data_IF_188621288681
#
_entry.id   IF_188621288681
#
_cell.length_a   1.000
_cell.length_b   1.000
_cell.length_c   1.000
_cell.angle_alpha   90.00
_cell.angle_beta   90.00
_cell.angle_gamma   90.00
#
_symmetry.space_group_name_H-M   'P 1'
#
loop_
_entity.id
_entity.type
_entity.pdbx_description
1 polymer ?
#
# COMPACT_ATOMS: atom_id res chain seq x y z
N UNK A 1 -0.72 12.81 15.90
CA UNK A 1 -1.72 12.60 15.40
C UNK A 1 -2.55 10.87 15.58
N UNK A 2 -4.40 10.89 15.79
CA UNK A 2 -4.81 9.59 15.71
C UNK A 2 -5.28 9.50 14.52
N UNK A 3 -5.14 7.95 14.11
CA UNK A 3 -5.76 7.84 13.27
C UNK A 3 -7.36 6.87 13.14
N UNK A 4 -8.34 7.67 13.08
CA UNK A 4 -9.57 7.69 12.80
C UNK A 4 -10.39 7.02 11.99
N UNK A 5 -11.14 5.94 12.18
CA UNK A 5 -11.81 5.06 11.71
C UNK A 5 -12.57 5.73 10.21
N UNK A 6 -13.11 7.14 10.69
CA UNK A 6 -13.94 7.93 9.89
C UNK A 6 -13.01 8.28 8.80
N UNK A 7 -11.88 8.89 9.13
CA UNK A 7 -11.22 9.95 7.76
C UNK A 7 -9.99 8.88 7.88
N UNK A 8 -9.88 7.15 7.66
CA UNK A 8 -8.95 6.53 7.09
C UNK A 8 -9.80 5.77 5.94
N UNK A 9 -8.87 5.37 5.09
CA UNK A 9 -8.81 4.76 3.94
C UNK A 9 -7.51 4.30 3.57
N UNK A 10 -7.29 3.06 2.28
CA UNK A 10 -6.05 1.61 2.36
C UNK A 10 -5.78 1.66 1.23
N UNK A 11 -4.57 1.83 1.05
CA UNK A 11 -3.96 0.64 -0.24
C UNK A 11 -3.01 0.44 -0.67
N UNK A 12 -3.70 -1.22 -1.33
CA UNK A 12 -2.28 -2.27 -1.06
C UNK A 12 -1.94 -1.91 -2.49
N UNK A 13 -0.45 -1.78 -2.40
CA UNK A 13 0.19 -1.32 -3.84
C UNK A 13 1.19 -2.86 -3.96
N UNK A 14 0.79 -3.46 -5.58
CA UNK A 14 1.32 -4.36 -5.81
C UNK A 14 2.02 -5.93 -4.84
N UNK A 15 1.60 -6.24 -3.96
CA UNK A 15 1.43 -7.76 -3.26
C UNK A 15 1.30 -8.50 -4.43
N UNK A 16 1.87 -8.78 -5.00
CA UNK A 16 1.30 -10.16 -6.58
C UNK A 16 2.44 -11.18 -6.08
N UNK A 17 1.91 -11.90 -6.87
CA UNK A 17 2.03 -13.71 -6.78
C UNK A 17 4.09 -13.28 -7.26
N UNK A 18 4.19 -13.38 -8.15
CA UNK A 18 5.89 -13.25 -8.78
C UNK A 18 6.49 -12.47 -7.78
N UNK A 19 6.02 -10.90 -7.17
CA UNK A 19 6.63 -10.22 -6.81
C UNK A 19 7.15 -10.40 -5.07
N UNK A 20 5.89 -11.06 -4.66
CA UNK A 20 5.63 -11.35 -3.02
C UNK A 20 7.13 -12.09 -2.91
N UNK A 21 6.77 -13.20 -4.12
CA UNK A 21 7.72 -14.61 -3.98
C UNK A 21 9.63 -13.98 -3.99
N UNK A 22 9.95 -13.20 -4.31
CA UNK A 22 11.21 -12.81 -4.36
C UNK A 22 11.74 -11.32 -3.24
N UNK A 23 10.72 -11.47 -2.54
CA UNK A 23 10.79 -10.19 -1.06
C UNK A 23 11.55 -11.18 0.19
N UNK A 24 12.35 -10.62 0.88
CA UNK A 24 12.77 -10.72 2.22
C UNK A 24 11.17 -10.72 3.38
N UNK A 25 11.07 -12.09 3.84
CA UNK A 25 10.05 -12.11 5.02
C UNK A 25 8.65 -11.82 4.50
N UNK A 26 8.76 -12.43 3.37
CA UNK A 26 7.14 -12.18 2.07
C UNK A 26 5.87 -12.83 3.07
N UNK A 27 6.16 -14.00 3.76
CA UNK A 27 5.57 -14.50 4.76
C UNK A 27 4.62 -13.90 5.68
N UNK A 28 5.89 -13.14 6.45
CA UNK A 28 5.74 -12.62 7.90
C UNK A 28 5.09 -11.23 7.24
N UNK A 29 5.49 -10.68 6.07
CA UNK A 29 4.31 -9.14 5.51
C UNK A 29 2.89 -9.53 5.37
N UNK A 30 3.19 -10.72 4.55
CA UNK A 30 1.49 -11.19 3.96
C UNK A 30 0.46 -11.48 5.06
N UNK A 31 1.24 -11.92 6.31
CA UNK A 31 0.53 -11.99 7.01
C UNK A 31 -0.33 -10.83 8.15
N UNK A 32 0.97 -9.98 7.86
CA UNK A 32 0.61 -8.53 8.95
C UNK A 32 -0.78 -8.16 7.83
N UNK A 33 -0.62 -7.86 6.28
CA UNK A 33 -1.06 -7.19 5.54
C UNK A 33 -2.87 -7.82 5.74
N UNK A 34 -2.67 -9.15 5.50
CA UNK A 34 -4.02 -9.64 6.12
C UNK A 34 -4.74 -9.76 7.10
N UNK A 35 -4.08 -9.55 8.08
CA UNK A 35 -4.34 -9.11 9.67
C UNK A 35 -5.23 -8.09 9.91
N UNK A 36 -4.25 -6.86 8.52
CA UNK A 36 -5.03 -5.43 9.00
C UNK A 36 -5.87 -5.12 8.13
N UNK A 37 -5.69 -6.01 6.80
CA UNK A 37 -7.42 -5.97 5.75
C UNK A 37 -8.56 -6.36 6.68
N UNK A 38 -8.18 -7.53 7.17
CA UNK A 38 -9.39 -8.04 8.31
C UNK A 38 -9.90 -7.12 9.09
N UNK A 39 -9.45 -6.58 9.91
CA UNK A 39 -9.54 -5.36 10.70
C UNK A 39 -10.23 -4.30 9.86
N UNK A 40 -10.01 -3.82 8.41
CA UNK A 40 -10.00 -2.61 8.07
C UNK A 40 -11.74 -3.04 7.42
N UNK A 41 -11.82 -4.23 6.57
CA UNK A 41 -12.76 -4.87 6.68
C UNK A 41 -13.92 -4.56 7.44
N UNK A 42 -13.67 -5.63 8.86
CA UNK A 42 -14.61 -5.25 10.08
C UNK A 42 -14.93 -3.87 10.25
N UNK A 43 -14.22 -3.06 10.00
CA UNK A 43 -14.76 -1.41 10.52
C UNK A 43 -15.65 -0.45 9.46
N UNK A 44 -15.79 -1.77 8.44
CA UNK A 44 -15.86 -0.80 7.00
C UNK A 44 -15.07 0.59 6.18
N UNK A 45 -13.84 0.23 6.53
CA UNK A 45 -12.87 1.25 5.81
C UNK A 45 -12.13 1.22 4.74
N UNK A 46 -12.44 1.92 3.53
CA UNK A 46 -12.28 1.70 2.00
C UNK A 46 -11.21 1.35 1.86
N UNK A 47 -10.44 0.55 1.29
CA UNK A 47 -9.53 0.14 0.44
C UNK A 47 -9.50 -0.16 -1.27
N UNK A 48 -8.25 0.44 -1.46
CA UNK A 48 -7.85 0.11 -2.88
C UNK A 48 -6.71 -0.78 -3.15
N UNK A 49 -7.03 -1.95 -3.98
CA UNK A 49 -5.87 -2.96 -4.24
C UNK A 49 -4.93 -2.14 -5.76
N UNK A 50 -3.74 -2.31 -5.70
CA UNK A 50 -2.98 -1.30 -6.88
C UNK A 50 -2.38 -2.93 -7.47
N UNK A 51 -2.42 -3.22 -8.63
CA UNK A 51 -1.45 -3.90 -9.23
C UNK A 51 -0.76 -3.47 -11.02
N UNK A 52 0.73 -3.96 -10.35
CA UNK A 52 1.78 -3.61 -11.46
C UNK A 52 1.81 -4.49 -13.04
N UNK A 53 1.38 -4.09 -13.94
CA UNK A 53 1.75 -5.22 -14.98
C UNK A 53 1.18 -6.29 -14.96
N UNK A 54 -0.05 -6.80 -14.12
CA UNK A 54 -0.50 -8.00 -13.76
C UNK A 54 -0.50 -9.18 -14.82
N UNK A 55 -0.56 -9.08 -16.20
CA UNK A 55 -0.03 -9.85 -16.77
C UNK A 55 0.86 -10.53 -16.89
N UNK A 56 1.98 -9.54 -16.22
CA UNK A 56 3.41 -10.38 -16.36
C UNK A 56 3.67 -10.96 -15.10
N UNK A 57 3.12 -9.81 -13.75
CA UNK A 57 3.90 -10.05 -12.76
C UNK A 57 2.43 -11.15 -11.62
N UNK A 58 1.16 -11.21 -12.15
CA UNK A 58 0.39 -12.03 -11.42
C UNK A 58 -0.78 -10.96 -10.85
N UNK A 59 -1.78 -11.41 -10.05
CA UNK A 59 -2.59 -10.88 -8.95
C UNK A 59 -2.38 -10.70 -7.90
N UNK A 60 -2.89 -10.14 -7.12
CA UNK A 60 -2.67 -9.72 -5.14
C UNK A 60 -2.58 -11.07 -4.85
N UNK A 61 -2.27 -11.55 -4.08
CA UNK A 61 -2.40 -12.68 -3.04
C UNK A 61 -3.37 -13.08 -2.75
N UNK A 62 -3.67 -14.20 -3.13
CA UNK A 62 -5.38 -14.88 -2.45
C UNK A 62 -6.18 -14.47 -1.37
N UNK A 63 -4.83 -14.67 -0.43
CA UNK A 63 -4.86 -14.00 1.14
C UNK A 63 -5.57 -13.05 1.18
N UNK A 64 -4.77 -12.06 0.38
CA UNK A 64 -5.31 -10.63 0.22
C UNK A 64 -6.23 -10.28 -0.26
N UNK A 65 -6.82 -10.81 -1.09
CA UNK A 65 -8.44 -10.56 -2.16
C UNK A 65 -9.07 -11.27 -0.56
N UNK A 66 -8.80 -12.02 -0.33
CA UNK A 66 -10.24 -12.32 1.28
C UNK A 66 -10.29 -11.66 1.96
N UNK A 67 -8.83 -11.20 2.41
CA UNK A 67 -8.69 -10.24 4.00
C UNK A 67 -9.55 -9.06 3.65
N UNK A 68 -9.43 -8.58 2.58
CA UNK A 68 -10.09 -7.39 1.46
C UNK A 68 -11.54 -7.48 1.65
N UNK A 69 -12.06 -8.91 1.22
CA UNK A 69 -13.19 -8.93 0.95
C UNK A 69 -13.69 -8.64 -0.44
N UNK A 70 -12.69 -8.64 -1.45
CA UNK A 70 -12.62 -7.71 -2.58
C UNK A 70 -11.64 -8.62 -3.41
N UNK A 71 -12.11 -8.81 -4.93
CA UNK A 71 -11.27 -9.38 -6.10
C UNK A 71 -10.96 -8.21 -6.99
N UNK A 72 -11.55 -7.31 -6.46
CA UNK A 72 -11.64 -5.57 -7.67
C UNK A 72 -9.85 -5.22 -7.39
N UNK A 73 -9.50 -4.70 -8.35
CA UNK A 73 -7.94 -3.84 -8.36
C UNK A 73 -7.85 -2.92 -9.53
N UNK A 74 -7.01 -2.04 -9.22
CA UNK A 74 -6.51 -0.79 -10.36
C UNK A 74 -5.02 -1.10 -11.25
N UNK A 75 -5.31 -1.37 -12.54
CA UNK A 75 -3.94 -1.63 -12.78
C UNK A 75 -3.20 -0.27 -12.73
N UNK A 76 -1.29 -0.33 -12.98
CA UNK A 76 -0.67 0.59 -12.91
C UNK A 76 0.33 0.09 -13.83
N UNK A 77 1.11 0.82 -14.63
CA UNK A 77 2.59 1.48 -15.26
C UNK A 77 3.89 1.98 -14.51
N UNK A 78 3.39 2.50 -13.52
CA UNK A 78 4.52 3.59 -12.59
C UNK A 78 4.90 2.81 -11.76
N UNK A 79 5.87 3.63 -11.09
CA UNK A 79 5.83 2.98 -9.84
C UNK A 79 5.10 3.11 -8.18
N UNK A 80 4.80 4.93 -8.45
CA UNK A 80 4.03 5.42 -7.64
C UNK A 80 2.60 5.12 -8.22
N UNK A 81 1.56 5.23 -7.27
CA UNK A 81 0.21 4.84 -7.49
C UNK A 81 -0.54 6.08 -8.00
N UNK A 82 0.04 7.08 -7.41
CA UNK A 82 -0.41 8.40 -7.95
C UNK A 82 -0.10 8.97 -9.33
N UNK A 83 0.56 8.63 -9.80
CA UNK A 83 0.84 8.74 -11.12
C UNK A 83 -0.02 8.24 -12.54
N UNK A 84 -0.88 7.07 -11.87
CA UNK A 84 -1.80 7.00 -12.60
C UNK A 84 -2.89 7.70 -12.06
N UNK A 85 -4.08 8.81 -12.86
CA UNK A 85 -4.63 9.37 -12.67
C UNK A 85 -6.21 8.71 -12.70
N UNK A 86 -6.58 7.39 -12.62
CA UNK A 86 -7.39 6.89 -12.60
C UNK A 86 -7.46 6.14 -11.35
N UNK A 87 -6.76 5.48 -10.51
CA UNK A 87 -5.74 5.29 -9.04
C UNK A 87 -5.90 6.99 -8.38
N UNK A 88 -5.47 8.04 -8.50
CA UNK A 88 -5.38 9.03 -7.75
C UNK A 88 -6.84 9.40 -7.78
N UNK A 89 -7.90 9.76 -8.54
CA UNK A 89 -8.83 9.64 -8.54
C UNK A 89 -9.95 8.75 -7.55
N UNK A 90 -9.75 7.62 -7.80
CA UNK A 90 -10.40 6.85 -6.79
C UNK A 90 -9.96 6.89 -5.29
N UNK A 91 -8.57 7.06 -4.86
CA UNK A 91 -8.55 7.50 -3.56
C UNK A 91 -8.94 8.88 -2.73
N UNK A 92 -8.87 9.85 -3.91
CA UNK A 92 -9.71 11.02 -3.93
C UNK A 92 -11.11 10.55 -3.73
N UNK A 93 -12.32 10.37 -4.51
CA UNK A 93 -13.03 9.72 -4.08
C UNK A 93 -13.49 8.92 -2.83
N UNK A 94 -12.62 8.33 -1.90
CA UNK A 94 -13.00 7.60 -0.73
C UNK A 94 -13.39 8.87 0.12
N UNK A 95 -12.89 10.36 -0.08
CA UNK A 95 -13.15 11.34 0.64
C UNK A 95 -12.74 11.06 2.66
N UNK A 96 -11.26 10.39 2.45
CA UNK A 96 -10.66 10.02 3.35
C UNK A 96 -9.32 10.98 3.64
N UNK A 97 -8.56 10.82 4.68
CA UNK A 97 -7.46 12.61 5.04
C UNK A 97 -6.52 11.47 4.88
N UNK A 98 -6.18 10.20 6.02
CA UNK A 98 -5.46 9.44 6.00
C UNK A 98 -5.49 8.06 5.21
N UNK A 99 -3.91 7.54 4.55
CA UNK A 99 -4.30 6.10 3.76
C UNK A 99 -3.27 5.80 4.73
N UNK A 100 -3.37 4.12 4.76
CA UNK A 100 -2.62 3.50 5.40
C UNK A 100 -2.07 3.01 4.25
N UNK A 101 -0.65 2.60 4.11
CA UNK A 101 -0.06 2.37 2.77
C UNK A 101 0.73 1.13 2.94
N UNK A 102 0.02 -0.48 2.37
CA UNK A 102 0.56 -2.00 2.77
C UNK A 102 1.54 -2.22 0.90
N UNK A 103 2.49 -2.93 0.98
CA UNK A 103 2.68 -3.27 -0.59
C UNK A 103 4.23 -3.39 -0.44
N UNK A 104 4.40 -3.36 -1.61
CA UNK A 104 5.97 -4.06 -2.40
C UNK A 104 6.41 -3.15 -3.43
N UNK A 105 7.64 -2.54 -3.56
CA UNK A 105 8.71 -3.08 -2.95
C UNK A 105 8.86 -1.37 -1.73
N UNK A 106 9.04 -1.58 -0.62
CA UNK A 106 9.27 -0.53 0.60
C UNK A 106 9.57 0.85 0.32
N UNK A 107 10.57 0.34 -0.57
CA UNK A 107 11.51 1.61 -1.06
C UNK A 107 11.44 2.02 -2.34
N UNK A 108 10.47 1.60 -3.35
CA UNK A 108 10.21 1.84 -4.55
C UNK A 108 9.04 2.07 -4.50
N UNK A 109 7.70 1.27 -5.07
CA UNK A 109 6.23 1.65 -5.44
C UNK A 109 5.99 2.37 -3.89
N UNK A 110 6.28 1.94 -2.66
CA UNK A 110 5.23 2.08 -1.69
C UNK A 110 5.87 3.33 -1.24
N UNK A 111 7.08 3.79 -1.20
CA UNK A 111 8.03 5.43 -0.73
C UNK A 111 7.83 6.00 -1.99
N UNK A 112 7.72 5.81 -3.39
CA UNK A 112 7.18 6.79 -4.28
C UNK A 112 5.56 7.46 -3.83
N UNK A 113 4.62 5.81 -3.43
CA UNK A 113 3.46 6.23 -3.62
C UNK A 113 3.17 7.36 -2.43
N UNK A 114 4.12 6.82 -1.40
CA UNK A 114 3.56 8.14 -0.08
C UNK A 114 3.98 9.12 -0.13
N UNK A 115 5.13 9.99 -0.52
CA UNK A 115 5.72 11.00 -1.40
C UNK A 115 4.22 11.41 -2.30
N UNK A 116 4.17 10.98 -2.83
CA UNK A 116 3.04 11.37 -4.10
C UNK A 116 1.79 11.51 -3.09
N UNK A 117 0.92 11.14 -2.30
CA UNK A 117 -0.20 10.86 -1.49
C UNK A 117 0.07 12.55 -0.93
N UNK A 118 1.07 12.40 0.16
CA UNK A 118 1.42 13.62 0.73
C UNK A 118 1.02 14.95 -0.05
N UNK A 119 2.01 15.17 -1.60
CA UNK A 119 1.59 16.21 -2.12
C UNK A 119 0.49 16.78 -2.77
N UNK A 120 -0.56 15.52 -2.78
CA UNK A 120 -1.60 15.34 -3.04
C UNK A 120 -3.14 15.95 -1.81
N UNK A 121 -2.03 15.95 -0.94
CA UNK A 121 -3.03 16.32 0.41
C UNK A 121 -3.39 15.45 0.76
N UNK A 122 -3.08 14.40 0.92
CA UNK A 122 -3.28 12.66 1.85
C UNK A 122 -2.17 12.94 3.34
N UNK A 123 -2.47 12.16 4.41
CA UNK A 123 -1.87 12.00 5.04
C UNK A 123 -1.26 10.47 5.39
N UNK A 124 -0.21 10.27 4.53
CA UNK A 124 0.27 8.46 4.39
C UNK A 124 0.76 8.27 5.51
N UNK A 125 0.46 6.74 5.85
CA UNK A 125 0.74 6.20 6.83
C UNK A 125 1.19 4.70 6.13
N UNK A 126 2.55 4.02 6.36
CA UNK A 126 3.60 3.25 6.24
C UNK A 126 3.56 2.56 6.91
N UNK A 127 2.74 1.42 7.44
CA UNK A 127 2.17 0.30 7.82
C UNK A 127 3.62 -0.48 7.53
N UNK A 128 4.64 -0.58 8.89
CA UNK A 128 5.80 -0.70 8.40
C UNK A 128 6.26 -2.53 8.37
N UNK A 129 5.23 -2.96 9.50
CA UNK A 129 5.28 -4.71 9.37
C UNK A 129 4.30 -5.56 7.97
N UNK A 130 3.46 -4.44 7.00
CA UNK A 130 3.64 -4.90 6.10
C UNK A 130 3.88 -4.52 4.89
N UNK A 131 5.03 -3.87 4.77
CA UNK A 131 5.57 -3.76 3.70
C UNK A 131 6.84 -4.18 3.43
N UNK A 132 7.47 -4.70 2.23
CA UNK A 132 8.39 -5.79 2.23
C UNK A 132 9.48 -5.20 1.30
N UNK A 133 11.14 -5.40 1.02
CA UNK A 133 11.93 -5.41 -0.27
C UNK A 133 12.27 -6.41 -0.31
N UNK A 134 13.28 -6.93 -1.36
CA UNK A 134 14.02 -7.78 -1.69
C UNK A 134 15.05 -7.95 -0.77
N UNK A 135 15.52 -6.99 -0.19
CA UNK A 135 16.67 -6.72 0.77
C UNK A 135 16.17 -6.05 1.99
N UNK A 136 16.94 -6.23 3.59
CA UNK A 136 16.28 -6.03 4.28
C UNK A 136 16.83 -4.09 4.49
N UNK A 137 18.01 -4.25 3.99
CA UNK A 137 18.86 -2.95 3.79
C UNK A 137 18.01 -1.73 3.39
N UNK A 138 17.41 -2.10 1.91
CA UNK A 138 16.18 -1.16 1.37
C UNK A 138 15.01 -0.81 2.37
N UNK A 139 14.57 -1.89 2.63
CA UNK A 139 13.32 -1.62 3.28
C UNK A 139 13.63 -0.78 4.60
N UNK A 140 14.64 -0.67 5.31
CA UNK A 140 15.19 0.11 6.34
C UNK A 140 15.64 1.39 5.70
N UNK A 141 16.27 1.43 4.71
CA UNK A 141 16.54 2.81 4.12
C UNK A 141 15.11 3.24 3.74
N UNK A 142 14.19 3.05 3.13
CA UNK A 142 12.51 3.55 2.84
C UNK A 142 11.98 3.94 3.92
N UNK A 143 12.14 3.04 5.32
CA UNK A 143 10.99 3.66 6.47
C UNK A 143 11.75 5.11 6.44
N UNK A 144 13.11 5.19 6.82
CA UNK A 144 14.33 6.06 7.44
C UNK A 144 13.64 7.44 6.28
N UNK A 145 13.77 6.98 5.27
CA UNK A 145 13.41 7.93 4.18
C UNK A 145 11.91 8.43 4.31
N UNK A 146 10.59 8.03 4.48
CA UNK A 146 9.25 8.06 4.67
C UNK A 146 9.28 8.65 6.16
N UNK A 147 10.20 8.55 7.29
CA UNK A 147 10.20 9.30 8.07
C UNK A 147 10.73 10.66 8.10
N UNK A 148 11.79 11.57 7.39
CA UNK A 148 12.27 12.40 6.87
C UNK A 148 10.99 13.32 6.05
N UNK A 149 10.64 12.38 5.06
CA UNK A 149 9.53 12.95 4.65
C UNK A 149 8.33 13.78 5.14
N UNK A 150 7.69 13.12 6.15
CA UNK A 150 7.18 13.25 7.26
C UNK A 150 7.68 14.33 8.05
N UNK A 151 8.44 14.46 8.58
CA UNK A 151 9.24 15.42 9.31
C UNK A 151 9.39 16.95 8.77
N UNK A 152 9.81 17.15 7.72
CA UNK A 152 9.57 18.11 6.41
C UNK A 152 8.51 18.69 6.28
N UNK A 153 7.38 18.74 6.38
CA UNK A 153 6.07 19.03 6.24
C UNK A 153 5.90 20.11 7.07
#
# INVERSE_FOLDING_TARGET
MRILPEETGAVVIDMQEKLMMAMNETKACEEKAAMLLKGLQVLSIPTVIVQQYTKGLGHTLPSLYEAAGTTEYCEKASFSCCRNKAILDKLESMGKKNILVMGTEAHICVLQSCIDLKAAGFQPVMVVDAVASRREADKKIAIEREIQEESEA
#
